data_IF_282017992976
#
_entry.id   IF_282017992976
#
_cell.length_a   1.000
_cell.length_b   1.000
_cell.length_c   1.000
_cell.angle_alpha   90.00
_cell.angle_beta   90.00
_cell.angle_gamma   90.00
#
_symmetry.space_group_name_H-M   'P 1'
#
loop_
_entity.id
_entity.type
_entity.pdbx_description
1 polymer ?
#
# COMPACT_ATOMS: atom_id res chain seq x y z
N UNK A 1 6.57 -8.02 21.42
CA UNK A 1 6.54 -7.37 20.21
C UNK A 1 5.80 -6.89 19.80
N UNK A 2 5.74 -5.21 20.23
CA UNK A 2 4.50 -4.10 20.08
C UNK A 2 5.00 -3.56 18.99
N UNK A 3 4.69 -3.55 17.69
CA UNK A 3 4.84 -2.89 16.32
C UNK A 3 3.46 -3.09 15.76
N UNK A 4 2.47 -2.22 16.04
CA UNK A 4 0.82 -1.92 15.13
C UNK A 4 0.39 -0.20 15.81
N UNK A 5 0.53 0.33 16.95
CA UNK A 5 -0.23 1.50 16.98
C UNK A 5 0.04 2.43 16.76
N UNK A 6 1.15 2.89 16.26
CA UNK A 6 1.14 4.27 14.99
C UNK A 6 0.53 3.75 13.80
N UNK A 7 1.06 2.62 13.12
CA UNK A 7 0.54 2.47 11.41
C UNK A 7 -1.23 2.10 11.54
N UNK A 8 -1.51 1.64 12.33
CA UNK A 8 -3.47 1.51 12.40
C UNK A 8 -3.76 2.84 12.63
N UNK A 9 -3.25 4.19 13.25
CA UNK A 9 -3.56 4.96 13.73
C UNK A 9 -3.94 5.93 12.26
N UNK A 10 -2.79 5.76 11.87
CA UNK A 10 -2.42 6.38 10.21
C UNK A 10 -3.53 5.93 9.56
N UNK A 11 -3.63 4.12 9.72
CA UNK A 11 -4.11 3.32 8.51
C UNK A 11 -5.82 3.83 9.04
N UNK A 12 -6.59 4.28 10.03
CA UNK A 12 -7.88 4.86 10.11
C UNK A 12 -8.02 5.98 10.14
N UNK A 13 -7.43 6.94 9.58
CA UNK A 13 -7.11 8.29 9.47
C UNK A 13 -7.19 8.24 7.64
N UNK A 14 -6.67 7.62 7.24
CA UNK A 14 -6.77 7.03 5.57
C UNK A 14 -8.17 6.91 5.39
N UNK A 15 -8.68 5.65 6.19
CA UNK A 15 -10.24 5.23 5.78
C UNK A 15 -11.40 6.34 5.95
N UNK A 16 -10.74 7.66 6.38
CA UNK A 16 -12.05 8.52 6.94
C UNK A 16 -11.67 9.20 5.36
N UNK A 17 -10.67 9.45 4.19
CA UNK A 17 -10.41 10.15 3.18
C UNK A 17 -11.34 9.28 2.41
N UNK A 18 -12.06 10.74 1.64
CA UNK A 18 -12.90 10.20 0.19
C UNK A 18 -12.45 10.16 -0.98
N UNK A 19 -11.29 10.10 -0.81
CA UNK A 19 -10.05 10.26 -2.16
C UNK A 19 -8.90 8.99 -1.88
N UNK A 20 -9.62 7.74 -0.85
CA UNK A 20 -8.47 6.65 -1.05
C UNK A 20 -8.22 6.19 -2.04
N UNK A 21 -6.67 5.67 -2.44
CA UNK A 21 -6.56 5.86 -4.16
C UNK A 21 -6.60 3.86 -3.81
N UNK A 22 -6.55 3.20 -4.69
CA UNK A 22 -6.34 2.24 -5.21
C UNK A 22 -5.29 1.31 -4.95
N UNK A 23 -4.75 0.62 -3.97
CA UNK A 23 -3.63 -0.30 -3.37
C UNK A 23 -3.14 -1.39 -4.34
N UNK A 24 -4.35 -2.11 -4.03
CA UNK A 24 -4.03 -3.12 -5.81
C UNK A 24 -3.87 -2.28 -6.88
N UNK A 25 -3.98 -1.33 -7.31
CA UNK A 25 -3.66 -0.66 -8.95
C UNK A 25 -1.98 -0.25 -8.24
N UNK A 26 -2.00 0.52 -7.19
CA UNK A 26 -0.45 1.26 -7.53
C UNK A 26 0.70 -0.31 -6.90
N UNK A 27 0.20 -1.20 -6.32
CA UNK A 27 1.03 -2.28 -6.25
C UNK A 27 0.67 -2.97 -7.53
N UNK A 28 0.03 -2.83 -8.84
CA UNK A 28 0.17 -3.47 -10.13
C UNK A 28 -0.25 -4.78 -9.43
N UNK A 29 -1.02 -5.36 -8.90
CA UNK A 29 -1.66 -6.75 -8.41
C UNK A 29 -2.74 -6.83 -8.37
N UNK A 30 -3.61 -7.76 -8.40
CA UNK A 30 -4.99 -8.11 -8.71
C UNK A 30 -5.36 -7.96 -7.23
N UNK A 31 -6.93 -7.94 -6.99
CA UNK A 31 -7.41 -8.20 -5.42
C UNK A 31 -7.11 -9.49 -4.84
N UNK A 32 -7.09 -10.16 -5.55
CA UNK A 32 -7.21 -11.88 -5.40
C UNK A 32 -5.83 -11.97 -5.33
N UNK A 33 -4.72 -11.44 -4.96
CA UNK A 33 -3.57 -11.36 -4.83
C UNK A 33 -3.13 -12.31 -3.52
N UNK A 34 -2.16 -13.05 -3.37
CA UNK A 34 -1.28 -13.28 -1.92
C UNK A 34 -0.22 -12.17 -1.58
N UNK A 35 -0.20 -12.92 -0.23
CA UNK A 35 0.63 -12.15 1.17
C UNK A 35 1.93 -11.91 0.00
N UNK A 36 2.15 -13.40 -0.63
CA UNK A 36 3.75 -13.24 -1.50
C UNK A 36 4.11 -12.52 -3.04
N UNK A 37 2.51 -12.41 -3.62
CA UNK A 37 2.73 -11.77 -5.04
C UNK A 37 2.83 -10.27 -4.28
N UNK A 38 1.88 -9.67 -3.70
CA UNK A 38 1.96 -8.39 -3.07
C UNK A 38 3.34 -8.17 -2.47
N UNK A 39 4.59 -8.85 -2.21
CA UNK A 39 5.76 -8.65 -1.43
C UNK A 39 6.86 -8.60 -2.56
N UNK A 40 6.45 -9.50 -3.68
CA UNK A 40 7.17 -9.95 -4.79
C UNK A 40 7.34 -8.58 -5.32
N UNK A 41 6.05 -7.54 -5.78
CA UNK A 41 5.61 -6.84 -6.13
C UNK A 41 6.05 -6.14 -5.93
N UNK A 42 5.79 -5.51 -4.50
CA UNK A 42 6.48 -4.52 -3.81
C UNK A 42 8.11 -4.75 -4.18
N UNK A 43 8.88 -5.40 -4.25
CA UNK A 43 9.99 -5.59 -4.54
C UNK A 43 10.56 -5.10 -5.71
N UNK A 44 10.13 -5.85 -7.13
CA UNK A 44 9.78 -5.40 -8.42
C UNK A 44 10.00 -3.97 -8.10
N UNK A 45 8.64 -2.83 -7.64
CA UNK A 45 8.58 -1.93 -7.83
C UNK A 45 9.55 -0.66 -7.26
N UNK A 46 9.73 -0.96 -5.98
CA UNK A 46 10.38 -0.19 -5.53
C UNK A 46 12.12 -0.10 -6.28
N UNK A 47 12.71 -1.38 -6.46
CA UNK A 47 13.58 -1.38 -7.54
C UNK A 47 13.67 -0.45 -8.53
N UNK A 48 12.17 -0.46 -9.43
CA UNK A 48 12.49 0.48 -10.39
C UNK A 48 11.56 2.03 -9.80
N UNK A 49 11.48 2.13 -9.27
CA UNK A 49 11.51 3.59 -8.58
C UNK A 49 12.55 3.98 -7.74
N UNK A 50 13.53 2.87 -7.80
CA UNK A 50 14.17 3.49 -6.40
C UNK A 50 15.12 4.79 -6.67
N UNK A 51 15.32 5.69 -6.10
CA UNK A 51 15.44 7.05 -6.25
C UNK A 51 17.34 7.43 -6.64
N UNK A 52 17.84 6.13 -6.37
CA UNK A 52 19.44 6.01 -6.82
C UNK A 52 19.23 6.10 -8.30
N UNK A 53 18.47 5.12 -8.77
CA UNK A 53 18.82 5.29 -10.20
C UNK A 53 17.81 6.30 -11.24
N UNK A 54 16.40 6.48 -10.45
CA UNK A 54 15.49 7.67 -11.00
C UNK A 54 15.50 8.40 -10.31
N UNK A 55 16.37 9.90 -10.04
CA UNK A 55 16.05 11.08 -9.72
C UNK A 55 14.88 12.39 -9.72
N UNK A 56 14.00 11.70 -10.11
CA UNK A 56 12.64 12.35 -10.60
C UNK A 56 11.73 12.26 -9.46
N UNK A 57 11.31 13.92 -8.99
CA UNK A 57 10.26 14.03 -8.36
C UNK A 57 9.27 12.91 -8.06
N UNK A 58 8.85 12.38 -8.82
CA UNK A 58 7.75 11.05 -9.14
C UNK A 58 7.73 10.19 -8.63
N UNK A 59 9.21 9.92 -8.57
CA UNK A 59 9.57 8.43 -7.92
C UNK A 59 9.40 8.50 -6.60
N UNK A 60 9.62 9.56 -5.78
CA UNK A 60 9.77 9.95 -4.11
C UNK A 60 7.80 9.40 -3.88
N UNK A 61 7.05 10.13 -4.57
CA UNK A 61 5.21 9.93 -4.29
C UNK A 61 5.24 8.70 -4.70
N UNK A 62 5.31 7.66 -5.55
CA UNK A 62 4.95 6.52 -6.10
C UNK A 62 5.71 5.66 -5.04
N UNK A 63 7.13 5.68 -4.54
CA UNK A 63 8.11 5.30 -3.74
C UNK A 63 6.81 5.17 -2.55
N UNK A 64 6.38 6.26 -1.69
CA UNK A 64 5.58 6.44 -0.58
C UNK A 64 4.22 6.09 -1.13
N UNK A 65 3.44 5.55 -1.92
CA UNK A 65 2.34 5.09 -2.39
C UNK A 65 2.44 3.36 -2.56
N UNK A 66 3.90 3.07 -2.79
CA UNK A 66 3.67 1.43 -2.75
C UNK A 66 4.27 1.30 -1.57
N UNK A 67 4.63 1.98 -0.64
CA UNK A 67 5.28 1.64 1.11
C UNK A 67 3.87 1.61 1.77
N UNK A 68 2.43 2.17 1.46
CA UNK A 68 1.56 2.37 1.93
C UNK A 68 0.47 0.97 1.74
N UNK A 69 0.83 1.14 0.34
CA UNK A 69 -0.23 0.09 -0.43
C UNK A 69 0.15 -1.34 0.21
N UNK A 70 1.57 -1.56 0.35
CA UNK A 70 2.36 -2.71 0.79
C UNK A 70 2.08 -3.20 2.33
N UNK A 71 1.91 -2.12 3.80
CA UNK A 71 1.67 -1.98 4.75
C UNK A 71 0.57 -2.36 4.97
N UNK A 72 -1.00 -1.76 3.85
CA UNK A 72 -2.15 -2.18 4.48
C UNK A 72 -2.60 -3.93 3.46
N UNK A 73 -1.79 -3.98 2.81
CA UNK A 73 -2.10 -5.41 1.92
C UNK A 73 -1.66 -6.63 2.66
N UNK A 74 -0.21 -6.32 3.21
CA UNK A 74 0.41 -7.18 4.02
C UNK A 74 -0.12 -7.77 5.56
N UNK A 75 -1.17 -6.45 5.97
CA UNK A 75 -2.01 -7.20 7.07
C UNK A 75 -3.43 -7.61 6.44
N UNK A 76 -3.57 -8.57 7.07
CA UNK A 76 -4.86 -9.11 7.10
C UNK A 76 -6.22 -8.58 7.27
N UNK A 77 -5.94 -7.75 8.83
CA UNK A 77 -6.87 -6.63 9.67
C UNK A 77 -7.02 -5.63 8.44
N UNK A 78 -5.92 -4.94 8.76
CA UNK A 78 -6.11 -3.97 7.62
C UNK A 78 -6.60 -4.33 6.63
N UNK A 79 -6.25 -5.32 5.22
CA UNK A 79 -6.63 -5.24 3.95
C UNK A 79 -8.30 -5.68 4.19
N UNK A 80 -8.55 -6.32 5.10
CA UNK A 80 -10.02 -6.74 5.56
C UNK A 80 -11.25 -5.29 5.76
N UNK A 81 -10.45 -4.82 6.45
CA UNK A 81 -10.75 -3.36 6.55
C UNK A 81 -10.71 -1.95 5.61
N UNK A 82 -9.60 -1.94 4.51
CA UNK A 82 -9.80 -1.56 2.87
C UNK A 82 -10.75 -2.23 2.17
N UNK A 83 -10.72 -3.64 2.09
CA UNK A 83 -11.77 -4.51 1.09
C UNK A 83 -13.41 -3.96 1.69
N UNK A 84 -13.43 -3.36 3.23
CA UNK A 84 -15.28 -3.23 3.36
C UNK A 84 -15.03 -1.76 2.85
N UNK A 85 -14.38 -1.22 2.90
CA UNK A 85 -14.13 0.03 2.39
C UNK A 85 -14.40 0.23 1.06
N UNK A 86 -13.94 -0.11 0.46
CA UNK A 86 -13.77 -0.17 -1.32
C UNK A 86 -15.57 -0.64 -1.69
N UNK A 87 -15.66 -1.81 -0.61
CA UNK A 87 -17.26 -2.22 -1.26
C UNK A 87 -18.29 -1.74 -0.49
N UNK A 88 -18.07 -0.76 -0.06
CA UNK A 88 -19.09 0.60 0.52
C UNK A 88 -19.48 1.83 -0.23
N UNK A 89 -18.75 2.20 -1.11
CA UNK A 89 -18.29 3.38 -2.17
C UNK A 89 -19.21 2.89 -3.20
#
# INVERSE_FOLDING_TARGET
TRKNSKEDKEFRKLLQDPTLPDYYKILEVPHNATLEEIKNQYRMLAKKIHPDKNKEEKSEEAMVQINKAYEILSNEELRKKYDMHLNKS
#
